data_IF_208950656132
#
_entry.id   IF_208950656132
#
_cell.length_a   1.000
_cell.length_b   1.000
_cell.length_c   1.000
_cell.angle_alpha   90.00
_cell.angle_beta   90.00
_cell.angle_gamma   90.00
#
_symmetry.space_group_name_H-M   'P 1'
#
loop_
_entity.id
_entity.type
_entity.pdbx_description
1 polymer ?
#
# COMPACT_ATOMS: atom_id res chain seq x y z
N UNK A 1 -5.52 -12.38 15.09
CA UNK A 1 -4.16 -11.91 14.82
C UNK A 1 -4.92 -9.95 14.42
N UNK A 2 -4.40 -9.88 15.81
CA UNK A 2 -4.86 -8.35 16.00
C UNK A 2 -3.71 -6.99 15.69
N UNK A 3 -2.57 -7.61 15.38
CA UNK A 3 -1.32 -7.17 14.65
C UNK A 3 -1.70 -5.47 13.74
N UNK A 4 -2.93 -5.59 13.00
CA UNK A 4 -2.81 -4.75 11.92
C UNK A 4 -3.51 -3.79 12.56
N UNK A 5 -4.33 -3.78 13.35
CA UNK A 5 -5.15 -2.68 14.53
C UNK A 5 -4.27 -2.09 15.14
N UNK A 6 -2.66 -2.68 15.27
CA UNK A 6 -1.57 -2.16 16.26
C UNK A 6 -0.65 -1.09 15.75
N UNK A 7 -0.80 -1.70 14.50
CA UNK A 7 -0.18 -0.92 13.43
C UNK A 7 -0.75 0.64 12.94
N UNK A 8 -2.03 0.11 12.17
CA UNK A 8 -2.59 1.20 12.31
C UNK A 8 -3.79 1.82 12.93
N UNK A 9 -4.19 1.63 14.33
CA UNK A 9 -4.70 1.86 15.43
C UNK A 9 -4.48 2.42 16.22
N UNK A 10 -3.48 3.41 16.35
CA UNK A 10 -2.99 3.91 17.66
C UNK A 10 -3.17 5.42 16.73
N UNK A 11 -4.12 6.54 17.11
CA UNK A 11 -4.17 7.46 16.93
C UNK A 11 -2.70 8.48 15.72
N UNK A 12 -2.68 7.74 14.43
CA UNK A 12 -1.78 8.71 13.62
C UNK A 12 -2.55 10.19 13.20
N UNK A 13 -2.47 10.68 14.34
CA UNK A 13 -2.74 12.44 13.66
C UNK A 13 -2.35 13.00 12.71
N UNK A 14 -2.77 12.40 11.54
CA UNK A 14 -2.27 13.36 10.83
C UNK A 14 -2.31 11.70 9.52
N UNK A 15 -3.09 10.63 9.59
CA UNK A 15 -2.63 10.04 8.28
C UNK A 15 -4.25 9.19 7.74
N UNK A 16 -4.57 9.51 6.33
CA UNK A 16 -5.99 9.79 6.01
C UNK A 16 -5.40 8.43 4.85
N UNK A 17 -5.75 7.01 5.23
CA UNK A 17 -5.69 6.49 3.91
C UNK A 17 -6.77 6.42 2.97
N UNK A 18 -6.13 6.79 1.53
CA UNK A 18 -7.20 6.51 0.58
C UNK A 18 -7.81 5.58 -0.18
N UNK A 19 -7.05 4.31 0.01
CA UNK A 19 -7.22 3.44 -0.49
C UNK A 19 -6.33 2.31 -1.18
N UNK A 20 -7.23 1.22 -1.17
CA UNK A 20 -5.80 0.06 -2.00
C UNK A 20 -5.72 0.10 -3.65
N UNK A 21 -4.44 -0.41 -3.66
CA UNK A 21 -4.20 -0.97 -4.85
C UNK A 21 -3.58 -2.11 -5.14
N UNK A 22 -4.14 -2.90 -6.26
CA UNK A 22 -4.54 -4.08 -6.41
C UNK A 22 -4.74 -4.69 -7.73
N UNK A 23 -3.35 -4.96 -8.50
CA UNK A 23 -3.92 -5.77 -9.65
C UNK A 23 -4.55 -6.56 -10.08
N UNK A 24 -5.50 -7.11 -9.40
CA UNK A 24 -6.69 -8.05 -10.01
C UNK A 24 -8.04 -7.37 -9.82
N UNK A 25 -8.43 -7.37 -11.01
CA UNK A 25 -9.31 -6.73 -11.22
C UNK A 25 -10.60 -7.12 -10.94
N UNK A 26 -10.75 -8.44 -10.15
CA UNK A 26 -11.75 -8.86 -9.67
C UNK A 26 -12.23 -7.99 -7.91
N UNK A 27 -10.90 -7.45 -7.73
CA UNK A 27 -10.84 -6.75 -6.27
C UNK A 27 -11.47 -5.39 -6.73
N UNK A 28 -11.15 -4.59 -7.99
CA UNK A 28 -11.47 -2.99 -8.20
C UNK A 28 -12.95 -2.86 -6.96
N UNK A 29 -12.73 -1.79 -6.84
CA UNK A 29 -14.74 -1.59 -6.02
C UNK A 29 -14.22 -2.29 -5.06
N UNK A 30 -14.26 -3.10 -4.41
CA UNK A 30 -13.77 -3.96 -3.23
C UNK A 30 -13.98 -3.48 -2.15
N UNK A 31 -14.15 -3.71 -1.12
CA UNK A 31 -13.44 -2.94 0.33
C UNK A 31 -12.48 -3.79 1.46
N UNK A 32 -11.84 -3.46 1.61
CA UNK A 32 -11.08 -3.94 2.58
C UNK A 32 -10.27 -3.15 3.77
N UNK A 33 -10.93 -3.90 4.76
CA UNK A 33 -10.72 -3.04 6.24
C UNK A 33 -11.59 -1.92 5.97
N UNK A 34 -12.68 -1.47 5.24
CA UNK A 34 -13.43 -0.55 5.10
C UNK A 34 -12.93 0.23 3.96
N UNK A 35 -11.94 0.38 3.62
CA UNK A 35 -11.50 1.02 2.27
C UNK A 35 -11.46 0.69 1.03
N UNK A 36 -11.89 1.28 0.49
CA UNK A 36 -11.81 0.99 -1.24
C UNK A 36 -10.57 0.54 -1.92
N UNK A 37 -10.71 -0.70 -2.90
CA UNK A 37 -9.40 -1.00 -3.98
C UNK A 37 -9.69 0.21 -4.89
N UNK A 38 -9.18 0.78 -5.44
CA UNK A 38 -9.24 1.93 -6.17
C UNK A 38 -8.44 1.26 -7.85
N UNK A 39 -8.09 0.28 -7.89
CA UNK A 39 -8.10 0.11 -8.90
C UNK A 39 -6.36 -0.50 -9.29
N UNK A 40 -5.55 -0.93 -10.26
CA UNK A 40 -4.11 -1.46 -10.35
C UNK A 40 -2.96 -0.32 -10.18
N UNK A 41 -1.92 -0.56 -10.95
CA UNK A 41 -0.37 0.24 -11.33
C UNK A 41 -1.45 1.23 -11.56
N UNK A 42 -1.69 1.48 -12.70
CA UNK A 42 -2.30 2.80 -13.51
C UNK A 42 -3.04 3.68 -12.59
N UNK A 43 -3.94 3.37 -11.91
CA UNK A 43 -5.00 4.18 -10.95
C UNK A 43 -3.96 4.54 -9.90
N UNK A 44 -3.19 3.87 -9.17
CA UNK A 44 -1.50 4.46 -8.82
C UNK A 44 -0.93 5.55 -9.10
N UNK A 45 -0.71 5.13 -10.42
CA UNK A 45 0.05 6.25 -11.28
C UNK A 45 -0.78 7.88 -11.06
N UNK A 46 -1.87 7.34 -11.60
CA UNK A 46 -2.66 8.70 -11.77
C UNK A 46 -2.91 9.57 -10.15
N UNK A 47 -2.94 8.70 -9.21
CA UNK A 47 -3.37 9.44 -8.05
C UNK A 47 -1.83 10.13 -7.48
N UNK A 48 -0.73 9.95 -7.76
CA UNK A 48 0.85 10.16 -7.30
C UNK A 48 0.41 11.77 -8.14
N UNK A 49 0.61 11.41 -9.82
CA UNK A 49 0.50 12.61 -10.90
C UNK A 49 -0.62 13.72 -10.17
N UNK A 50 -1.91 13.49 -9.66
CA UNK A 50 -2.85 14.37 -9.44
C UNK A 50 -1.71 14.89 -8.22
N UNK A 51 -1.10 14.54 -7.50
CA UNK A 51 -0.69 15.12 -6.09
C UNK A 51 -1.84 14.86 -5.10
N UNK A 52 -3.03 13.90 -4.91
CA UNK A 52 -3.74 13.31 -4.68
C UNK A 52 -3.43 12.57 -3.52
N UNK A 53 -1.84 12.02 -3.21
CA UNK A 53 -1.31 11.16 -2.01
C UNK A 53 -0.03 11.26 -1.96
N UNK A 54 0.80 11.89 -0.80
CA UNK A 54 1.94 11.61 -0.50
C UNK A 54 2.58 10.54 0.08
N UNK A 55 2.26 9.28 0.33
CA UNK A 55 3.03 7.97 0.96
C UNK A 55 1.93 7.17 0.36
N UNK A 56 3.03 6.28 -0.31
CA UNK A 56 2.34 4.62 -0.93
C UNK A 56 3.74 3.76 0.16
N UNK A 57 2.54 2.92 0.56
CA UNK A 57 3.06 1.63 1.30
C UNK A 57 2.61 0.59 0.70
N UNK A 58 4.13 -0.37 0.21
CA UNK A 58 4.14 -1.75 -0.77
C UNK A 58 3.76 -2.56 0.90
N UNK A 59 2.44 -3.50 0.41
CA UNK A 59 1.89 -4.67 0.76
C UNK A 59 3.33 -5.26 1.16
N UNK A 60 2.39 -7.05 1.36
CA UNK A 60 3.10 -8.46 1.09
C UNK A 60 3.43 -8.59 -0.08
N UNK A 61 4.50 -9.21 -0.88
CA UNK A 61 4.66 -9.66 -2.15
C UNK A 61 5.70 -9.15 -2.94
N UNK A 62 6.52 -9.58 -3.50
CA UNK A 62 7.40 -8.81 -4.45
C UNK A 62 6.89 -8.44 -5.72
N UNK A 63 7.11 -7.30 -5.36
CA UNK A 63 6.14 -6.39 -7.36
C UNK A 63 7.88 -6.95 -7.71
N UNK A 64 7.17 -6.87 -9.03
CA UNK A 64 8.45 -6.78 -10.40
C UNK A 64 9.09 -5.81 -10.31
N UNK A 65 9.95 -6.35 -10.49
CA UNK A 65 11.52 -5.47 -10.54
C UNK A 65 11.37 -4.32 -11.35
N UNK A 66 10.47 -4.64 -12.59
CA UNK A 66 10.67 -3.36 -13.54
C UNK A 66 9.61 -2.42 -12.88
N UNK A 67 8.58 -3.07 -12.36
CA UNK A 67 7.33 -2.10 -11.74
C UNK A 67 7.57 -1.80 -10.83
N UNK A 68 8.82 -2.25 -9.57
CA UNK A 68 9.20 -1.03 -8.81
C UNK A 68 10.12 0.11 -8.48
N UNK A 69 10.79 -0.31 -9.74
CA UNK A 69 12.20 0.82 -9.96
C UNK A 69 11.08 1.76 -10.49
N UNK A 70 9.74 1.78 -11.53
CA UNK A 70 9.17 2.52 -12.09
C UNK A 70 8.28 3.30 -10.97
N UNK A 71 7.57 2.55 -10.19
CA UNK A 71 7.24 3.35 -9.06
C UNK A 71 8.35 4.00 -7.98
N UNK A 72 9.11 4.02 -7.74
CA UNK A 72 10.67 4.62 -7.34
C UNK A 72 10.56 6.44 -7.84
N UNK A 73 10.55 5.61 -8.87
CA UNK A 73 10.70 7.06 -10.11
C UNK A 73 9.89 8.14 -10.35
N UNK A 74 8.80 7.14 -10.30
CA UNK A 74 7.25 8.11 -10.44
C UNK A 74 7.10 8.96 -8.48
N UNK A 75 7.46 8.37 -7.96
CA UNK A 75 7.44 8.84 -6.35
C UNK A 75 8.69 9.81 -6.36
N UNK A 76 9.74 9.42 -6.27
CA UNK A 76 10.92 10.49 -6.75
C UNK A 76 10.64 11.74 -6.98
N UNK A 77 10.12 11.74 -8.61
CA UNK A 77 10.18 12.85 -9.48
C UNK A 77 8.90 13.69 -8.59
N UNK A 78 7.75 13.21 -7.61
CA UNK A 78 6.27 13.83 -7.22
C UNK A 78 6.52 14.17 -5.55
N UNK A 79 8.34 14.19 -5.12
CA UNK A 79 8.23 14.34 -3.52
C UNK A 79 7.27 12.89 -3.05
N UNK A 80 6.48 11.91 -3.30
CA UNK A 80 5.70 11.32 -2.39
C UNK A 80 6.89 10.12 -1.28
N UNK A 81 6.61 9.86 -0.89
CA UNK A 81 6.91 8.85 0.24
C UNK A 81 6.52 7.36 -0.53
N UNK A 82 7.84 6.59 -0.21
CA UNK A 82 7.60 5.20 -1.01
C UNK A 82 8.53 4.10 0.37
N UNK A 83 7.43 3.55 0.70
CA UNK A 83 8.05 2.43 2.33
C UNK A 83 7.08 1.03 1.61
N UNK A 84 7.99 -0.22 2.56
CA UNK A 84 7.28 -1.56 2.49
C UNK A 84 7.52 -1.94 3.96
N UNK A 85 5.80 -2.10 4.03
CA UNK A 85 5.72 -3.19 5.16
C UNK A 85 6.12 -4.54 5.38
N UNK A 86 6.35 -5.10 6.24
CA UNK A 86 7.17 -6.70 6.06
C UNK A 86 7.06 -7.25 7.25
N UNK A 87 5.90 -7.97 7.19
CA UNK A 87 5.66 -8.89 8.50
C UNK A 87 5.91 -10.09 8.33
N UNK A 88 6.50 -10.84 9.76
CA UNK A 88 6.74 -12.07 9.59
C UNK A 88 6.79 -12.80 10.41
N UNK A 89 6.23 -13.92 10.54
CA UNK A 89 5.63 -14.70 11.82
C UNK A 89 6.71 -15.88 11.89
N UNK A 90 7.26 -16.18 13.07
CA UNK A 90 8.23 -16.71 13.63
C UNK A 90 7.48 -17.81 14.30
N UNK A 91 7.04 -18.93 14.63
CA UNK A 91 7.15 -20.26 15.40
C UNK A 91 7.84 -20.67 15.87
N UNK A 92 8.07 -19.70 17.82
CA UNK A 92 8.99 -20.60 18.51
C UNK A 92 8.70 -21.51 18.84
N UNK A 93 7.58 -22.51 18.68
CA UNK A 93 7.71 -23.60 19.32
C UNK A 93 6.46 -24.42 18.52
N UNK A 94 6.62 -25.84 17.67
CA UNK A 94 6.26 -26.56 16.98
C UNK A 94 5.32 -27.39 17.65
N UNK A 95 4.89 -27.61 17.46
CA UNK A 95 3.06 -28.92 18.21
C UNK A 95 3.33 -29.74 17.07
#
# INVERSE_FOLDING_TARGET
MGALREVVGGSTAGVQIVGFIDEDDTRHGARVHGYRVLGGYDALAALIEAGEVYSVVLGAGPPDAVRLRALERLCAGRGVALSRIRVQVENLVDR
#
